data_IF_147711297189
#
_entry.id   IF_147711297189
#
_cell.length_a   1.000
_cell.length_b   1.000
_cell.length_c   1.000
_cell.angle_alpha   90.00
_cell.angle_beta   90.00
_cell.angle_gamma   90.00
#
_symmetry.space_group_name_H-M   'P 1'
#
loop_
_entity.id
_entity.type
_entity.pdbx_description
1 polymer ?
#
# COMPACT_ATOMS: atom_id res chain seq x y z
N UNK A 1 -3.13 12.25 38.24
CA UNK A 1 -2.03 12.55 37.69
C UNK A 1 -1.80 11.19 36.67
N UNK A 2 -1.60 10.00 36.57
CA UNK A 2 -1.32 8.69 36.02
C UNK A 2 -2.51 8.48 35.29
N UNK A 3 -3.81 8.84 35.68
CA UNK A 3 -4.60 8.65 34.65
C UNK A 3 -5.00 9.73 33.17
N UNK A 4 -4.17 10.81 33.33
CA UNK A 4 -4.24 12.11 32.38
C UNK A 4 -2.80 11.72 31.79
N UNK A 5 -1.66 11.10 32.31
CA UNK A 5 -0.97 10.55 31.60
C UNK A 5 -1.39 9.17 30.34
N UNK A 6 -2.40 8.53 31.06
CA UNK A 6 -2.33 7.07 30.20
C UNK A 6 -3.96 7.46 29.35
N UNK A 7 -4.44 8.53 29.66
CA UNK A 7 -5.14 9.04 28.66
C UNK A 7 -4.76 9.67 27.38
N UNK A 8 -3.57 10.37 27.73
CA UNK A 8 -2.60 11.08 26.51
C UNK A 8 -2.30 9.59 25.65
N UNK A 9 -1.46 9.07 26.51
CA UNK A 9 -1.07 8.01 25.71
C UNK A 9 -1.62 7.42 24.78
N UNK A 10 -3.42 6.70 25.15
CA UNK A 10 -3.99 6.12 24.57
C UNK A 10 -4.65 7.44 23.10
N UNK A 11 -4.66 8.51 23.55
CA UNK A 11 -4.73 9.45 22.33
C UNK A 11 -4.00 9.34 21.22
N UNK A 12 -2.53 9.46 21.30
CA UNK A 12 -1.31 9.15 20.72
C UNK A 12 -1.60 7.87 19.73
N UNK A 13 -1.83 7.10 20.54
CA UNK A 13 -1.93 5.72 19.82
C UNK A 13 -3.10 5.40 19.27
N UNK A 14 -4.33 5.89 19.40
CA UNK A 14 -5.36 6.32 17.94
C UNK A 14 -4.85 6.83 17.30
N UNK A 15 -4.50 8.23 17.14
CA UNK A 15 -4.14 8.65 16.56
C UNK A 15 -2.97 8.49 15.51
N UNK A 16 -1.70 7.51 15.79
CA UNK A 16 -0.64 7.36 14.97
C UNK A 16 -1.58 6.09 14.14
N UNK A 17 -2.30 5.05 15.21
CA UNK A 17 -2.89 4.56 14.36
C UNK A 17 -3.31 4.71 13.20
N UNK A 18 -4.92 5.75 13.29
CA UNK A 18 -5.38 6.40 12.23
C UNK A 18 -4.60 6.51 11.19
N UNK A 19 -2.88 7.44 11.44
CA UNK A 19 -2.55 7.59 10.18
C UNK A 19 -1.68 6.88 9.41
N UNK A 20 -1.58 5.85 10.14
CA UNK A 20 -0.98 4.25 9.37
C UNK A 20 -1.92 3.51 8.16
N UNK A 21 -3.01 3.47 9.17
CA UNK A 21 -4.23 2.61 8.27
C UNK A 21 -4.84 4.19 6.75
N UNK A 22 -4.40 5.06 7.30
CA UNK A 22 -4.97 6.06 5.84
C UNK A 22 -3.46 6.35 5.24
N UNK A 23 -2.19 5.80 5.14
CA UNK A 23 -0.80 5.51 4.64
C UNK A 23 -1.21 3.93 3.88
N UNK A 24 -1.68 3.14 4.82
CA UNK A 24 -2.26 1.64 3.87
C UNK A 24 -3.16 2.13 2.69
N UNK A 25 -3.85 2.73 3.30
CA UNK A 25 -5.70 2.98 2.22
C UNK A 25 -4.68 3.84 1.01
N UNK A 26 -3.77 4.81 1.22
CA UNK A 26 -3.44 5.74 -0.12
C UNK A 26 -2.44 4.46 -0.91
N UNK A 27 -1.64 3.81 -0.33
CA UNK A 27 -0.50 2.14 -0.76
C UNK A 27 -1.37 1.71 -2.01
N UNK A 28 -2.42 1.00 -0.87
CA UNK A 28 -3.46 0.06 -1.82
C UNK A 28 -3.91 1.04 -2.86
N UNK A 29 -4.20 1.97 -2.69
CA UNK A 29 -5.00 2.90 -4.24
C UNK A 29 -3.59 2.82 -5.08
N UNK A 30 -2.32 3.21 -4.72
CA UNK A 30 -1.34 3.69 -5.58
C UNK A 30 -0.55 1.77 -6.28
N UNK A 31 -1.36 0.49 -5.43
CA UNK A 31 -1.07 -0.82 -6.39
C UNK A 31 -2.05 -0.34 -7.31
N UNK A 32 -3.39 -0.61 -7.04
CA UNK A 32 -4.65 -0.57 -7.88
C UNK A 32 -4.22 0.33 -9.38
N UNK A 33 -3.54 1.58 -9.31
CA UNK A 33 -3.03 2.44 -10.50
C UNK A 33 -2.15 1.61 -11.14
N UNK A 34 -0.86 1.04 -10.51
CA UNK A 34 0.10 0.27 -10.97
C UNK A 34 -0.54 -0.98 -11.95
N UNK A 35 -1.57 -1.87 -11.08
CA UNK A 35 -1.85 -2.49 -11.60
C UNK A 35 -2.87 -2.32 -13.14
N UNK A 36 -3.54 -0.96 -12.71
CA UNK A 36 -4.37 -1.15 -14.31
C UNK A 36 -3.26 -0.73 -15.54
N UNK A 37 -2.19 0.20 -15.20
CA UNK A 37 -1.17 0.40 -15.84
C UNK A 37 -0.55 -0.78 -16.73
N UNK A 38 -0.36 -2.13 -15.80
CA UNK A 38 0.70 -2.83 -15.86
C UNK A 38 -0.71 -3.45 -16.73
N UNK A 39 -1.82 -4.01 -16.25
CA UNK A 39 -2.93 -4.12 -17.58
C UNK A 39 -2.77 -3.87 -18.63
N UNK A 40 -3.00 -2.71 -19.00
CA UNK A 40 -3.41 -1.84 -20.30
C UNK A 40 -1.64 -1.64 -21.04
N UNK A 41 -0.76 -1.65 -20.44
CA UNK A 41 0.60 -2.08 -21.24
C UNK A 41 0.99 -3.88 -21.34
N UNK A 42 0.45 -4.42 -20.58
CA UNK A 42 0.39 -5.63 -21.26
C UNK A 42 -0.43 -6.23 -22.53
N UNK A 43 -1.43 -5.65 -22.73
CA UNK A 43 -2.74 -5.59 -23.66
C UNK A 43 -1.82 -4.79 -24.86
N UNK A 44 -1.17 -3.34 -24.83
CA UNK A 44 -0.81 -2.87 -25.34
C UNK A 44 0.36 -3.94 -26.66
N UNK A 45 1.59 -4.16 -25.69
CA UNK A 45 2.63 -5.18 -26.08
C UNK A 45 2.29 -6.38 -26.69
N UNK A 46 0.70 -6.81 -25.99
CA UNK A 46 0.68 -8.12 -26.98
C UNK A 46 -0.24 -7.95 -28.37
N UNK A 47 -1.17 -6.91 -28.64
CA UNK A 47 -1.66 -5.92 -29.42
C UNK A 47 -0.80 -5.83 -30.67
N UNK A 48 0.62 -5.60 -29.91
CA UNK A 48 1.54 -4.77 -31.26
C UNK A 48 2.45 -5.92 -32.10
N UNK A 49 2.24 -7.28 -30.60
CA UNK A 49 3.11 -8.35 -31.77
C UNK A 49 2.59 -8.95 -32.20
N UNK A 50 0.71 -9.07 -31.85
CA UNK A 50 -0.15 -9.54 -33.29
C UNK A 50 -0.30 -8.27 -34.74
N UNK A 51 0.28 -7.60 -34.48
CA UNK A 51 0.60 -6.69 -35.51
C UNK A 51 1.31 -6.43 -36.67
N UNK A 52 2.56 -7.22 -35.63
CA UNK A 52 3.78 -7.50 -36.64
C UNK A 52 3.86 -8.75 -37.18
N UNK A 53 3.10 -9.91 -36.53
CA UNK A 53 2.85 -11.33 -37.12
C UNK A 53 2.10 -11.12 -38.38
N UNK A 54 1.12 -10.22 -38.24
CA UNK A 54 0.25 -9.99 -39.44
C UNK A 54 0.76 -8.87 -41.06
N UNK A 55 1.59 -8.55 -40.88
CA UNK A 55 2.12 -7.67 -41.97
C UNK A 55 3.14 -8.10 -42.21
N UNK A 56 3.63 -9.23 -43.00
CA UNK A 56 4.50 -9.54 -43.48
C UNK A 56 5.26 -8.56 -44.96
N UNK A 57 5.22 -7.25 -44.62
CA UNK A 57 5.68 -5.86 -46.20
C UNK A 57 6.24 -5.18 -44.84
N UNK A 58 6.94 -5.20 -43.80
CA UNK A 58 7.23 -3.98 -42.93
C UNK A 58 8.86 -3.58 -43.36
N UNK A 59 9.30 -2.44 -43.34
CA UNK A 59 10.64 -2.27 -43.61
C UNK A 59 11.74 -2.72 -42.64
N UNK A 60 12.82 -3.26 -42.90
CA UNK A 60 13.88 -3.57 -42.23
C UNK A 60 13.98 -2.40 -40.72
N UNK A 61 13.84 -1.53 -41.09
CA UNK A 61 13.76 -0.16 -40.56
C UNK A 61 12.84 0.07 -39.12
N UNK A 62 11.24 -0.07 -39.53
CA UNK A 62 10.43 -0.61 -39.12
C UNK A 62 10.47 -1.61 -38.06
N UNK A 63 10.70 -2.79 -38.13
CA UNK A 63 11.20 -3.91 -37.49
C UNK A 63 12.13 -4.16 -36.49
N UNK A 64 13.11 -3.07 -36.95
CA UNK A 64 14.17 -2.38 -35.47
C UNK A 64 13.41 -1.78 -34.76
N UNK A 65 12.67 -0.65 -35.06
CA UNK A 65 12.08 0.57 -34.20
C UNK A 65 11.38 -0.43 -33.29
N UNK A 66 10.22 -1.58 -34.10
CA UNK A 66 9.27 -2.20 -32.91
C UNK A 66 9.70 -3.23 -32.37
N UNK A 67 11.41 -3.45 -32.54
CA UNK A 67 11.70 -4.23 -31.46
C UNK A 67 12.20 -3.53 -30.17
N UNK A 68 12.79 -2.92 -30.31
CA UNK A 68 13.22 -1.73 -29.59
C UNK A 68 12.23 -1.44 -28.70
N UNK A 69 11.30 -0.97 -28.94
CA UNK A 69 9.54 -0.49 -28.36
C UNK A 69 9.15 -1.69 -27.60
N UNK A 70 8.99 -3.21 -28.09
CA UNK A 70 8.99 -4.15 -26.96
C UNK A 70 9.66 -4.37 -26.30
N UNK A 71 10.95 -4.25 -26.14
CA UNK A 71 11.94 -4.81 -25.46
C UNK A 71 11.74 -3.23 -24.45
N UNK A 72 11.24 -2.33 -24.44
CA UNK A 72 11.16 -0.94 -23.63
C UNK A 72 10.09 -1.24 -22.72
N UNK A 73 8.69 -1.97 -23.58
CA UNK A 73 7.59 -2.12 -22.90
C UNK A 73 7.89 -3.35 -21.50
N UNK A 74 8.55 -4.60 -22.02
CA UNK A 74 8.70 -5.72 -21.64
C UNK A 74 9.68 -5.37 -20.34
N UNK A 75 10.64 -4.06 -20.10
CA UNK A 75 11.41 -3.54 -19.04
C UNK A 75 10.40 -2.68 -18.33
N UNK A 76 9.29 -1.98 -18.96
CA UNK A 76 8.18 -1.54 -17.98
C UNK A 76 7.66 -2.43 -17.36
N UNK A 77 6.87 -3.32 -17.94
CA UNK A 77 6.22 -4.36 -17.39
C UNK A 77 7.20 -4.75 -16.53
N UNK A 78 8.24 -5.58 -16.00
CA UNK A 78 8.97 -5.92 -14.98
C UNK A 78 9.05 -4.76 -14.14
N UNK A 79 9.72 -3.55 -14.28
CA UNK A 79 9.47 -2.48 -12.92
C UNK A 79 8.24 -2.30 -12.69
N UNK A 80 7.13 -2.19 -13.41
CA UNK A 80 6.07 -2.37 -12.81
C UNK A 80 5.13 -3.27 -11.89
N UNK A 81 5.58 -4.60 -12.38
CA UNK A 81 5.30 -5.84 -11.37
C UNK A 81 6.52 -5.57 -10.06
N UNK A 82 7.46 -5.08 -10.43
CA UNK A 82 8.80 -5.04 -8.95
C UNK A 82 8.13 -4.30 -7.89
N UNK A 83 7.67 -2.83 -8.46
CA UNK A 83 7.13 -1.67 -7.84
C UNK A 83 5.68 -2.05 -7.31
N UNK A 84 4.60 -2.96 -7.83
CA UNK A 84 3.79 -3.69 -6.96
C UNK A 84 3.73 -4.66 -5.70
N UNK A 85 4.95 -5.28 -6.23
CA UNK A 85 5.13 -6.44 -4.91
C UNK A 85 6.09 -5.57 -3.95
N UNK A 86 6.56 -4.53 -4.21
CA UNK A 86 7.45 -3.72 -3.16
C UNK A 86 6.45 -3.06 -2.21
N UNK A 87 5.28 -2.46 -3.18
CA UNK A 87 4.26 -1.59 -2.10
C UNK A 87 3.80 -2.89 -1.49
N UNK A 88 2.89 -4.06 -1.97
CA UNK A 88 2.13 -5.17 -1.26
C UNK A 88 3.35 -5.29 0.57
N UNK A 89 4.74 -5.24 -0.38
CA UNK A 89 5.64 -5.85 1.16
C UNK A 89 5.20 -4.54 1.90
N UNK A 90 5.50 -3.66 1.39
CA UNK A 90 5.54 -1.76 2.58
C UNK A 90 4.15 -2.21 2.99
N UNK A 91 2.96 -2.50 2.66
CA UNK A 91 1.62 -2.51 3.09
C UNK A 91 1.71 -3.41 4.54
N UNK A 92 2.19 -4.85 4.09
CA UNK A 92 1.96 -5.70 4.80
C UNK A 92 2.96 -5.21 6.50
N UNK A 93 3.97 -4.77 6.31
CA UNK A 93 4.87 -3.64 7.43
C UNK A 93 4.02 -3.10 8.10
N UNK A 94 3.83 -2.09 7.61
CA UNK A 94 2.92 -1.47 8.28
C UNK A 94 1.34 -1.81 8.42
N UNK A 95 0.89 -2.54 8.18
CA UNK A 95 0.02 -3.43 8.81
C UNK A 95 0.14 -4.11 10.13
N UNK A 96 1.34 -4.60 10.22
CA UNK A 96 1.94 -5.13 11.10
C UNK A 96 2.43 -4.27 12.31
N UNK A 97 2.94 -2.83 11.70
CA UNK A 97 2.81 -2.17 12.96
C UNK A 97 1.75 -1.47 13.50
N UNK A 98 0.78 -1.25 12.70
CA UNK A 98 -1.17 -0.80 12.96
C UNK A 98 -1.26 -1.67 14.23
N UNK A 99 -1.26 -3.21 13.69
CA UNK A 99 -1.68 -4.49 14.62
C UNK A 99 -1.08 -3.86 16.33
N UNK A 100 0.55 -3.82 16.33
CA UNK A 100 1.26 -3.65 16.96
C UNK A 100 0.59 -1.96 18.47
N UNK A 101 0.43 -0.84 17.53
CA UNK A 101 -0.14 0.04 17.97
C UNK A 101 -1.82 -0.21 18.30
N UNK A 102 -2.18 -1.14 17.75
CA UNK A 102 -3.86 -1.58 18.34
C UNK A 102 -3.93 -1.92 19.45
N UNK A 103 -2.99 -3.10 19.85
CA UNK A 103 -2.29 -4.34 21.21
C UNK A 103 -1.83 -2.70 22.09
N UNK A 104 -1.27 -2.01 21.88
CA UNK A 104 -0.76 -1.19 23.15
C UNK A 104 -1.67 -0.42 23.08
N UNK A 105 -2.36 0.33 22.54
CA UNK A 105 -3.81 0.94 23.06
C UNK A 105 -4.86 0.45 23.80
N UNK A 106 -5.54 -1.05 23.51
CA UNK A 106 -5.84 -1.97 23.95
C UNK A 106 -5.44 -2.09 25.64
N UNK A 107 -3.63 -2.27 25.46
CA UNK A 107 -3.02 -2.43 27.08
C UNK A 107 -3.01 -1.09 28.11
N UNK A 108 -3.61 0.07 27.08
CA UNK A 108 -3.59 1.34 27.42
C UNK A 108 -4.91 1.74 27.99
N UNK A 109 -5.86 1.01 27.73
CA UNK A 109 -7.22 1.21 28.35
C UNK A 109 -7.04 0.23 29.38
N UNK A 110 -7.23 -1.23 29.19
CA UNK A 110 -7.06 -1.72 30.10
C UNK A 110 -6.60 -1.24 32.02
N UNK A 111 -5.09 -0.80 31.57
CA UNK A 111 -4.92 0.33 32.78
C UNK A 111 -5.96 1.47 33.27
N UNK A 112 -6.56 1.98 32.37
CA UNK A 112 -7.11 2.92 32.20
C UNK A 112 -8.20 2.90 33.46
N UNK A 113 -8.81 1.79 32.93
CA UNK A 113 -9.92 1.27 33.48
C UNK A 113 -10.03 0.94 35.09
N UNK A 114 -8.99 0.19 35.36
CA UNK A 114 -8.00 0.08 36.47
C UNK A 114 -7.93 1.41 37.38
N UNK A 115 -7.53 2.67 36.84
CA UNK A 115 -6.85 3.63 37.94
C UNK A 115 -7.96 4.19 37.51
N UNK A 116 -9.04 4.57 36.52
CA UNK A 116 -10.27 5.04 36.61
C UNK A 116 -11.04 5.19 37.87
N UNK A 117 -11.10 6.53 38.58
CA UNK A 117 -12.16 6.59 39.93
C UNK A 117 -13.24 6.62 39.39
N UNK A 118 -14.27 5.41 39.78
CA UNK A 118 -15.76 5.11 39.63
C UNK A 118 -16.36 6.85 40.27
N UNK A 119 -17.54 6.91 39.84
CA UNK A 119 -19.04 7.86 40.65
C UNK A 119 -18.50 7.77 42.11
N UNK A 120 -18.49 6.39 42.52
CA UNK A 120 -18.83 5.98 43.72
C UNK A 120 -17.64 6.37 44.55
N UNK A 121 -16.46 6.77 44.58
CA UNK A 121 -15.27 7.02 45.00
C UNK A 121 -14.92 8.52 44.86
N UNK A 122 -16.28 9.29 44.13
CA UNK A 122 -15.86 11.27 44.19
C UNK A 122 -17.02 11.26 45.01
N UNK A 123 -17.84 10.46 45.45
CA UNK A 123 -19.32 10.98 46.48
C UNK A 123 -19.33 10.76 47.86
N UNK A 124 -18.02 9.92 48.13
CA UNK A 124 -17.80 9.57 49.47
C UNK A 124 -16.78 11.27 49.81
#
# INVERSE_FOLDING_TARGET
MEEAELMKERLLAITDKRRLQEDIAQRRLTIEEEKLKLHHLKKKSLREKWLLDGLSTMSPEEQEETLRQSQADQKQIKSLELSIVRLEQEIGDLEKEESQLSAKEVRVLQRLKSVERTTEDIIK
#
